data_IF_527408717180
#
_entry.id   IF_527408717180
#
_cell.length_a   1.000
_cell.length_b   1.000
_cell.length_c   1.000
_cell.angle_alpha   90.00
_cell.angle_beta   90.00
_cell.angle_gamma   90.00
#
_symmetry.space_group_name_H-M   'P 1'
#
loop_
_entity.id
_entity.type
_entity.pdbx_description
1 polymer ?
#
# COMPACT_ATOMS: atom_id res chain seq x y z
N UNK A 1 17.57 40.35 13.21
CA UNK A 1 17.41 39.45 14.01
C UNK A 1 16.78 37.89 13.08
N UNK A 2 17.25 37.21 13.00
CA UNK A 2 17.27 36.17 12.16
C UNK A 2 15.79 35.43 12.24
N UNK A 3 14.79 35.73 11.90
CA UNK A 3 13.39 35.16 11.73
C UNK A 3 13.84 33.85 11.92
N UNK A 4 13.14 33.23 13.08
CA UNK A 4 13.52 31.30 13.12
C UNK A 4 12.13 31.00 12.34
N UNK A 5 12.50 30.78 10.87
CA UNK A 5 11.67 30.02 10.30
C UNK A 5 11.09 28.54 10.37
N UNK A 6 9.81 28.46 11.54
CA UNK A 6 9.65 27.40 11.77
C UNK A 6 8.60 27.01 11.22
N UNK A 7 9.46 25.85 10.36
CA UNK A 7 8.64 24.78 9.09
C UNK A 7 7.11 24.39 9.58
N UNK A 8 6.06 24.90 8.52
CA UNK A 8 4.66 24.74 8.95
C UNK A 8 4.20 23.56 8.10
N UNK A 9 4.09 22.55 8.90
CA UNK A 9 3.82 21.33 8.62
C UNK A 9 2.70 21.22 7.79
N UNK A 10 2.14 21.82 7.91
CA UNK A 10 0.58 22.07 7.03
C UNK A 10 -0.74 21.47 7.90
N UNK A 11 -0.68 21.52 9.03
CA UNK A 11 -1.62 21.52 10.01
C UNK A 11 -1.43 22.11 11.33
N UNK A 12 -1.14 23.42 10.71
CA UNK A 12 -1.13 24.32 11.72
C UNK A 12 -2.67 24.54 12.61
N UNK A 13 -3.99 24.19 11.58
CA UNK A 13 -5.31 24.64 12.36
C UNK A 13 -5.78 22.33 12.88
N UNK A 14 -5.00 21.92 12.88
CA UNK A 14 -5.49 20.31 13.55
C UNK A 14 -5.87 20.62 14.63
N UNK A 15 -7.03 20.10 14.94
CA UNK A 15 -7.77 20.13 16.46
C UNK A 15 -7.63 18.71 17.28
N UNK A 16 -6.85 17.63 16.10
CA UNK A 16 -6.01 16.73 17.14
C UNK A 16 -7.22 15.19 16.98
N UNK A 17 -8.35 15.55 16.30
CA UNK A 17 -9.36 14.57 15.62
C UNK A 17 -9.23 13.94 14.72
N UNK A 18 -9.87 13.07 14.17
CA UNK A 18 -9.66 11.75 13.64
C UNK A 18 -10.84 12.48 12.04
N UNK A 19 -9.59 11.88 11.12
CA UNK A 19 -10.74 12.60 9.97
C UNK A 19 -11.75 11.51 10.12
N UNK A 20 -13.08 12.30 10.20
CA UNK A 20 -14.75 11.43 9.99
C UNK A 20 -14.48 10.60 8.75
N UNK A 21 -13.85 10.72 7.55
CA UNK A 21 -14.29 9.49 6.82
C UNK A 21 -13.17 8.35 7.16
N UNK A 22 -12.18 8.41 7.65
CA UNK A 22 -11.93 7.57 8.13
C UNK A 22 -11.99 6.75 8.82
N UNK A 23 -12.29 7.22 10.05
CA UNK A 23 -13.05 6.78 11.06
C UNK A 23 -13.90 5.79 10.48
N UNK A 24 -14.77 6.45 9.92
CA UNK A 24 -16.34 5.61 9.22
C UNK A 24 -15.60 4.47 8.48
N UNK A 25 -14.64 4.56 7.88
CA UNK A 25 -13.69 3.31 7.02
C UNK A 25 -13.29 2.47 7.66
N UNK A 26 -12.77 2.96 8.92
CA UNK A 26 -12.00 1.73 9.59
C UNK A 26 -13.02 0.68 10.68
N UNK A 27 -14.06 1.67 10.77
CA UNK A 27 -15.44 1.21 11.82
C UNK A 27 -16.25 -0.08 10.64
N UNK A 28 -16.04 0.62 9.52
CA UNK A 28 -16.74 -0.17 8.49
C UNK A 28 -15.97 -1.65 8.28
N UNK A 29 -14.72 -1.51 8.10
CA UNK A 29 -13.82 -2.49 7.97
C UNK A 29 -13.53 -3.43 8.91
N UNK A 30 -13.75 -2.71 10.64
CA UNK A 30 -13.67 -3.52 11.49
C UNK A 30 -14.80 -4.67 11.63
N UNK A 31 -16.12 -4.14 10.36
CA UNK A 31 -17.35 -5.39 10.57
C UNK A 31 -17.20 -6.22 9.72
N UNK A 32 -16.52 -5.41 8.15
CA UNK A 32 -16.23 -6.43 7.01
C UNK A 32 -14.96 -5.92 6.48
N UNK A 33 -14.55 -7.39 6.28
CA UNK A 33 -13.06 -6.61 5.57
C UNK A 33 -12.87 -6.55 4.58
N UNK A 34 -13.83 -6.98 3.49
CA UNK A 34 -14.07 -6.56 1.88
C UNK A 34 -14.78 -4.83 2.14
N UNK A 35 -14.54 -4.08 2.96
CA UNK A 35 -14.61 -2.79 3.26
C UNK A 35 -12.88 -2.00 3.18
N UNK A 36 -12.17 -3.04 3.03
CA UNK A 36 -11.26 -2.08 2.95
C UNK A 36 -9.82 -1.59 2.19
N UNK A 37 -10.95 -1.29 0.96
CA UNK A 37 -10.93 -0.62 -0.83
C UNK A 37 -11.43 0.92 0.10
N UNK A 38 -12.24 1.21 1.16
CA UNK A 38 -12.47 2.61 1.78
C UNK A 38 -11.24 2.60 2.56
N UNK A 39 -10.53 2.36 3.72
CA UNK A 39 -9.86 2.52 4.84
C UNK A 39 -8.25 3.01 3.50
N UNK A 40 -8.21 2.69 2.17
CA UNK A 40 -6.99 2.83 1.24
C UNK A 40 -7.55 4.30 0.58
N UNK A 41 -9.18 4.18 0.40
CA UNK A 41 -9.27 5.72 0.26
C UNK A 41 -8.97 6.74 1.06
N UNK A 42 -9.62 6.54 2.22
CA UNK A 42 -9.52 7.78 3.08
C UNK A 42 -8.20 8.26 3.74
N UNK A 43 -7.59 6.66 3.67
CA UNK A 43 -5.75 7.29 4.15
C UNK A 43 -5.57 7.93 3.48
N UNK A 44 -5.50 8.10 2.13
CA UNK A 44 -4.71 8.99 0.71
C UNK A 44 -4.63 10.43 1.30
N UNK A 45 -5.63 10.92 2.00
CA UNK A 45 -5.36 12.75 2.25
C UNK A 45 -5.69 12.63 3.94
N UNK A 46 -5.30 11.41 4.52
CA UNK A 46 -5.65 11.79 6.11
C UNK A 46 -3.95 11.85 6.41
N UNK A 47 -4.30 13.06 7.74
CA UNK A 47 -2.89 13.13 8.68
C UNK A 47 -3.27 11.97 9.52
N UNK A 48 -1.78 11.75 9.77
CA UNK A 48 -1.26 10.46 10.99
C UNK A 48 -0.40 11.12 11.56
N UNK A 49 -0.53 11.07 13.04
CA UNK A 49 -0.02 11.11 14.30
C UNK A 49 1.48 10.34 13.67
N UNK A 50 2.65 9.94 14.08
CA UNK A 50 3.57 9.66 14.54
C UNK A 50 3.64 9.38 15.78
N UNK A 51 4.75 8.93 16.49
CA UNK A 51 4.49 9.14 18.32
C UNK A 51 6.36 9.33 17.63
N UNK A 52 6.68 10.32 18.77
CA UNK A 52 8.08 10.57 19.06
C UNK A 52 8.14 10.46 20.75
N UNK A 53 8.93 9.49 20.75
CA UNK A 53 9.40 9.13 21.91
C UNK A 53 11.04 9.52 23.06
N UNK A 54 11.26 9.92 24.21
CA UNK A 54 12.73 9.97 24.43
C UNK A 54 12.98 8.83 24.80
N UNK A 55 13.99 8.28 23.82
CA UNK A 55 14.58 7.10 24.45
C UNK A 55 15.84 7.57 25.13
N UNK A 56 16.40 6.88 26.37
CA UNK A 56 17.57 7.20 27.00
C UNK A 56 18.61 6.87 26.08
N UNK A 57 19.52 7.39 26.23
CA UNK A 57 20.80 6.81 25.24
C UNK A 57 21.75 6.07 26.16
N UNK A 58 22.56 5.36 25.47
CA UNK A 58 23.28 4.24 26.48
C UNK A 58 23.87 5.11 27.70
N UNK A 59 24.01 4.68 28.81
CA UNK A 59 24.88 5.15 30.24
C UNK A 59 26.20 4.96 30.12
N UNK A 60 27.41 6.05 29.89
CA UNK A 60 28.81 5.63 30.03
C UNK A 60 28.59 6.31 31.30
N UNK A 61 29.42 5.33 32.19
CA UNK A 61 30.00 5.35 33.29
C UNK A 61 31.43 5.94 33.08
N UNK A 62 31.44 7.19 33.71
CA UNK A 62 32.74 8.43 34.16
C UNK A 62 33.80 7.59 34.64
N UNK A 63 34.71 6.70 34.27
CA UNK A 63 35.49 5.95 35.00
C UNK A 63 36.16 6.78 35.79
N UNK A 64 36.12 7.64 35.69
CA UNK A 64 37.19 8.83 37.30
C UNK A 64 36.12 9.18 38.12
N UNK A 65 35.45 9.39 38.01
CA UNK A 65 34.28 9.61 38.97
C UNK A 65 33.30 8.91 39.57
N UNK A 66 32.60 8.02 38.64
CA UNK A 66 31.46 6.82 38.83
C UNK A 66 29.94 7.65 38.97
N UNK A 67 30.07 8.71 38.33
CA UNK A 67 29.06 9.24 38.11
C UNK A 67 28.55 9.16 36.79
N UNK A 68 27.22 8.36 37.04
CA UNK A 68 26.07 8.42 35.70
C UNK A 68 26.11 9.25 34.60
N UNK A 69 27.06 9.69 33.74
CA UNK A 69 26.24 11.25 32.80
C UNK A 69 25.28 10.70 31.67
N UNK A 70 23.98 11.13 31.84
CA UNK A 70 22.99 11.04 30.70
C UNK A 70 23.66 12.17 29.54
N UNK A 71 24.11 11.85 28.70
CA UNK A 71 24.61 12.47 27.74
C UNK A 71 24.13 13.05 26.55
N UNK A 72 22.96 12.15 25.95
CA UNK A 72 22.29 12.39 24.75
C UNK A 72 20.28 11.81 24.86
N UNK A 73 19.67 12.81 24.92
CA UNK A 73 18.26 12.10 24.27
C UNK A 73 17.99 12.56 23.42
N UNK A 74 18.22 10.75 22.31
CA UNK A 74 17.44 11.16 21.46
C UNK A 74 16.03 10.82 21.23
N UNK A 75 15.65 11.62 20.34
CA UNK A 75 14.12 11.43 19.64
C UNK A 75 14.13 10.01 18.76
N UNK A 76 13.34 9.60 19.27
CA UNK A 76 13.16 8.21 17.85
C UNK A 76 11.70 8.18 17.78
N UNK A 77 11.19 7.37 16.64
CA UNK A 77 10.12 7.06 16.55
C UNK A 77 10.14 5.18 16.64
N UNK A 78 9.22 5.24 17.75
CA UNK A 78 9.41 3.50 18.32
C UNK A 78 9.07 2.61 17.09
N UNK A 79 10.23 1.74 16.85
CA UNK A 79 9.61 0.79 16.23
C UNK A 79 9.25 -0.38 16.90
N UNK A 80 8.17 -1.14 16.97
CA UNK A 80 7.46 -2.42 17.12
C UNK A 80 8.25 -3.51 16.46
N UNK A 81 8.50 -4.40 17.26
CA UNK A 81 9.63 -5.89 16.67
C UNK A 81 8.07 -7.28 17.31
N UNK A 82 8.45 -7.81 16.45
CA UNK A 82 7.69 -9.02 16.22
C UNK A 82 8.24 -10.12 15.88
N UNK A 83 8.90 -10.85 16.11
CA UNK A 83 9.66 -12.37 15.24
C UNK A 83 11.13 -11.06 14.85
N UNK A 84 10.76 -11.64 13.07
CA UNK A 84 11.52 -11.07 12.34
C UNK A 84 10.80 -9.80 11.55
N UNK A 85 9.42 -9.49 12.43
CA UNK A 85 8.52 -8.19 11.51
C UNK A 85 9.20 -7.28 12.43
N UNK A 86 9.05 -6.05 11.75
CA UNK A 86 9.69 -4.75 12.08
C UNK A 86 7.65 -3.82 11.51
N UNK A 87 7.32 -2.98 12.45
CA UNK A 87 6.02 -2.27 12.80
C UNK A 87 6.11 -0.91 13.17
N UNK A 88 5.78 0.07 12.25
CA UNK A 88 5.93 1.67 12.85
C UNK A 88 4.53 1.82 13.34
N UNK A 89 4.34 2.19 14.45
CA UNK A 89 3.01 2.75 14.91
C UNK A 89 2.60 3.90 14.59
N UNK A 90 1.10 4.60 14.32
CA UNK A 90 0.73 5.75 14.08
C UNK A 90 -0.74 5.86 14.31
N UNK A 91 -1.21 6.81 14.92
CA UNK A 91 -2.23 7.47 15.01
C UNK A 91 -2.88 8.06 14.28
N UNK A 92 -4.70 8.20 14.57
CA UNK A 92 -5.52 8.67 13.72
C UNK A 92 -5.51 10.26 14.41
N UNK A 93 -5.77 10.17 15.97
CA UNK A 93 -5.83 10.70 16.34
C UNK A 93 -5.28 11.19 17.82
N UNK A 94 -5.09 12.43 18.74
CA UNK A 94 -4.70 12.65 19.84
C UNK A 94 -5.15 11.54 21.04
N UNK A 95 -6.26 11.10 20.78
CA UNK A 95 -7.01 10.60 21.65
C UNK A 95 -6.48 8.78 21.28
N UNK A 96 -6.26 8.29 20.84
CA UNK A 96 -6.05 7.63 20.27
C UNK A 96 -3.97 6.76 20.53
N UNK A 97 -3.22 7.84 20.19
CA UNK A 97 -1.82 8.24 20.90
C UNK A 97 -2.06 8.02 22.16
N UNK A 98 -2.76 8.62 23.08
CA UNK A 98 -2.99 9.56 24.28
C UNK A 98 -3.21 7.40 25.23
N UNK A 99 -4.23 6.99 24.84
CA UNK A 99 -4.88 5.30 24.90
C UNK A 99 -3.43 4.48 25.04
N UNK A 100 -2.24 4.54 23.85
CA UNK A 100 -1.46 3.53 23.74
C UNK A 100 -0.58 4.43 24.58
N UNK A 101 0.40 5.77 24.75
CA UNK A 101 1.39 6.43 25.74
C UNK A 101 0.86 7.77 25.64
N UNK A 102 0.38 8.22 26.91
CA UNK A 102 0.28 9.49 27.16
C UNK A 102 1.38 10.45 27.20
N UNK A 103 2.82 9.54 27.39
CA UNK A 103 3.59 10.82 27.39
C UNK A 103 4.17 10.65 25.68
N UNK A 104 4.03 10.10 24.73
CA UNK A 104 4.00 9.98 23.72
C UNK A 104 4.30 11.51 22.69
N UNK A 105 4.93 12.38 21.68
CA UNK A 105 4.61 13.47 21.73
C UNK A 105 4.25 13.55 20.06
N UNK A 106 2.36 13.94 19.65
CA UNK A 106 2.67 13.74 18.02
C UNK A 106 3.59 14.18 17.38
N UNK A 107 3.92 13.82 16.22
CA UNK A 107 4.29 14.61 15.20
C UNK A 107 3.06 14.53 13.53
N UNK A 108 2.72 15.67 13.26
CA UNK A 108 1.38 15.21 12.13
C UNK A 108 2.07 15.39 11.38
N UNK A 109 1.67 13.99 10.05
CA UNK A 109 2.42 14.25 8.93
C UNK A 109 1.15 13.61 7.94
N UNK A 110 1.95 13.57 6.98
CA UNK A 110 0.88 13.05 5.58
C UNK A 110 1.17 11.79 5.31
N UNK A 111 0.32 10.46 4.93
CA UNK A 111 0.45 9.20 4.80
C UNK A 111 1.51 9.11 4.39
N UNK A 112 2.34 9.87 2.78
CA UNK A 112 3.01 9.63 2.19
C UNK A 112 5.18 9.66 2.98
N UNK A 113 4.68 10.43 3.61
CA UNK A 113 6.05 10.59 4.76
C UNK A 113 6.08 9.72 5.98
N UNK A 114 4.72 9.25 6.45
CA UNK A 114 4.68 7.58 7.35
C UNK A 114 4.92 6.78 6.22
N UNK A 115 4.83 6.78 5.27
CA UNK A 115 5.44 5.71 4.79
C UNK A 115 7.01 5.41 4.44
N UNK A 116 7.34 6.64 4.03
CA UNK A 116 8.69 6.63 4.02
C UNK A 116 9.56 6.31 5.27
N UNK A 117 8.93 6.74 6.37
CA UNK A 117 9.66 6.78 7.65
C UNK A 117 9.77 4.97 7.52
N UNK A 118 8.62 3.91 7.28
CA UNK A 118 8.36 2.95 7.32
C UNK A 118 9.55 1.80 6.38
N UNK A 119 9.76 2.65 5.38
CA UNK A 119 10.84 2.11 4.56
C UNK A 119 11.88 2.46 5.39
N UNK A 120 12.34 3.80 5.71
CA UNK A 120 13.46 4.08 6.17
C UNK A 120 13.98 2.78 7.41
N UNK A 121 12.56 2.99 7.88
CA UNK A 121 13.13 1.85 9.30
C UNK A 121 12.95 0.41 9.10
N UNK A 122 12.92 0.33 7.78
CA UNK A 122 12.99 -1.40 7.35
C UNK A 122 12.10 -2.42 7.96
N UNK A 123 10.63 -1.40 7.77
CA UNK A 123 9.72 -2.00 8.65
C UNK A 123 8.83 -2.29 7.38
N UNK A 124 7.78 -3.67 7.48
CA UNK A 124 6.67 -4.32 6.70
C UNK A 124 5.13 -3.88 6.89
N UNK A 125 5.16 -2.76 7.88
CA UNK A 125 4.07 -2.74 8.27
C UNK A 125 3.98 -1.03 8.97
N UNK A 126 2.37 -0.40 8.85
CA UNK A 126 2.63 0.20 9.46
C UNK A 126 0.88 0.01 10.19
N UNK A 127 1.03 0.10 11.51
CA UNK A 127 -0.17 -0.14 12.80
C UNK A 127 -0.96 1.81 12.88
N UNK A 128 -1.73 1.31 12.86
CA UNK A 128 -2.53 2.52 13.24
C UNK A 128 -3.47 1.99 14.09
N UNK A 129 -3.94 3.01 15.57
CA UNK A 129 -4.71 3.10 16.37
C UNK A 129 -4.74 1.59 17.34
N UNK A 130 -3.03 1.45 17.38
CA UNK A 130 -3.07 0.07 18.32
C UNK A 130 -3.75 -0.31 19.66
N UNK A 131 -3.80 0.58 19.91
CA UNK A 131 -4.94 0.99 21.38
C UNK A 131 -5.89 1.01 21.08
N UNK A 132 -6.84 1.17 20.21
CA UNK A 132 -8.25 1.55 19.55
C UNK A 132 -8.38 3.06 19.06
N UNK A 133 -9.62 3.02 18.40
CA UNK A 133 -10.93 2.28 19.10
C UNK A 133 -11.06 1.04 18.16
N UNK A 134 -9.95 1.44 16.73
CA UNK A 134 -9.86 -0.03 15.69
C UNK A 134 -8.33 0.08 15.24
N UNK A 135 -8.04 -1.42 15.69
CA UNK A 135 -6.20 -1.12 15.56
C UNK A 135 -6.58 -1.99 14.10
N UNK A 136 -5.63 -1.08 12.88
CA UNK A 136 -6.08 -1.40 11.65
C UNK A 136 -4.04 -2.32 11.00
N UNK A 137 -3.75 -2.79 10.36
CA UNK A 137 -2.09 -3.04 9.94
C UNK A 137 -2.22 -2.80 8.43
N UNK A 138 -2.07 -1.32 8.32
CA UNK A 138 -1.33 -1.38 6.71
C UNK A 138 0.18 -1.90 6.02
N UNK A 139 0.03 -3.61 5.12
CA UNK A 139 1.01 -4.10 5.38
C UNK A 139 1.08 -4.98 3.82
N UNK A 140 1.78 -5.72 2.71
CA UNK A 140 1.61 -6.44 1.98
C UNK A 140 1.05 -5.49 1.10
N UNK A 141 0.31 -5.71 0.03
CA UNK A 141 -0.57 -5.22 -1.11
C UNK A 141 -0.76 -3.39 -1.06
N UNK A 142 -1.60 -3.63 0.11
CA UNK A 142 -2.10 -2.66 0.70
C UNK A 142 -1.01 -1.68 0.86
N UNK A 143 -0.08 -1.67 1.24
CA UNK A 143 0.99 -0.63 1.68
C UNK A 143 1.96 -0.52 0.38
N UNK A 144 1.94 -1.38 -0.37
CA UNK A 144 2.49 -1.21 -1.40
C UNK A 144 1.51 -0.18 -2.63
N UNK A 145 0.64 -0.63 -2.55
CA UNK A 145 -0.63 0.33 -3.46
C UNK A 145 -0.14 1.71 -2.90
N UNK A 146 -0.28 2.41 -1.72
CA UNK A 146 -0.48 3.36 -0.80
C UNK A 146 0.82 3.87 -1.34
N UNK A 147 1.96 3.38 -1.32
CA UNK A 147 3.57 4.06 -1.33
C UNK A 147 3.56 4.28 -2.48
N UNK A 148 2.59 3.83 -3.66
CA UNK A 148 2.76 4.32 -5.50
C UNK A 148 2.13 5.28 -5.39
N UNK A 149 0.70 5.68 -4.37
CA UNK A 149 0.18 6.47 -4.20
C UNK A 149 -1.01 6.11 -5.25
N UNK A 150 -1.58 4.59 -5.17
CA UNK A 150 -2.93 4.07 -5.69
C UNK A 150 -3.71 3.97 -4.09
N UNK A 151 -4.89 3.69 -4.67
CA UNK A 151 -5.46 3.63 -3.22
C UNK A 151 -6.41 1.99 -3.62
N UNK A 152 -5.91 1.26 -4.33
CA UNK A 152 -7.26 0.45 -4.61
C UNK A 152 -5.73 -0.62 -4.60
N UNK A 153 -5.94 -2.37 -4.31
CA UNK A 153 -5.44 -3.41 -4.57
C UNK A 153 -5.81 -4.00 -5.61
N UNK A 154 -6.78 -3.62 -5.80
CA UNK A 154 -7.20 -4.31 -7.05
C UNK A 154 -6.72 -4.55 -8.39
N UNK A 155 -5.63 -5.74 -9.02
CA UNK A 155 -4.86 -5.82 -10.02
C UNK A 155 -5.03 -5.20 -10.84
N UNK A 156 -6.78 -5.40 -11.80
CA UNK A 156 -6.84 -4.46 -12.82
C UNK A 156 -7.09 -3.22 -12.70
N UNK A 157 -7.17 -2.69 -11.94
CA UNK A 157 -6.54 -1.14 -11.73
C UNK A 157 -5.70 -0.73 -11.16
N UNK A 158 -4.22 -1.86 -11.82
CA UNK A 158 -2.99 -1.35 -11.38
C UNK A 158 -2.29 -1.31 -12.58
N UNK A 159 -1.69 -0.14 -13.04
CA UNK A 159 -1.46 0.38 -14.55
C UNK A 159 -0.31 -0.13 -14.86
N UNK A 160 0.46 -0.91 -14.04
CA UNK A 160 1.62 -1.64 -14.18
C UNK A 160 1.32 -3.28 -14.80
N UNK A 161 0.36 -3.50 -13.64
CA UNK A 161 -0.24 -4.79 -14.64
C UNK A 161 -0.89 -4.74 -16.17
N UNK A 162 -2.05 -3.53 -16.29
CA UNK A 162 -2.75 -3.59 -17.46
C UNK A 162 -1.49 -3.25 -18.69
N UNK A 163 -0.44 -2.29 -18.12
CA UNK A 163 0.54 -2.38 -19.48
C UNK A 163 1.63 -3.12 -19.65
N UNK A 164 1.85 -4.02 -18.50
CA UNK A 164 2.11 -5.64 -18.76
C UNK A 164 1.35 -6.68 -19.69
N UNK A 165 0.02 -6.76 -19.27
CA UNK A 165 -0.66 -7.86 -20.13
C UNK A 165 -0.93 -7.15 -21.40
N UNK A 166 -1.05 -5.74 -21.72
CA UNK A 166 -0.94 -5.21 -23.24
C UNK A 166 0.05 -5.43 -24.19
N UNK A 167 1.17 -5.43 -23.17
CA UNK A 167 2.75 -5.60 -24.09
C UNK A 167 2.33 -6.92 -24.02
N UNK A 168 2.30 -8.14 -23.90
CA UNK A 168 2.17 -9.21 -23.72
C UNK A 168 0.75 -9.75 -25.36
N UNK A 169 -0.01 -9.13 -24.85
CA UNK A 169 -1.02 -9.50 -25.78
C UNK A 169 -0.72 -9.07 -27.28
N UNK A 170 -0.10 -7.47 -27.28
CA UNK A 170 0.77 -6.67 -28.62
C UNK A 170 1.89 -7.77 -29.09
N UNK A 171 2.06 -8.28 -28.76
CA UNK A 171 3.44 -9.09 -28.94
C UNK A 171 2.83 -10.59 -29.51
N UNK A 172 1.53 -10.79 -29.54
CA UNK A 172 1.30 -11.99 -29.70
C UNK A 172 0.49 -12.34 -31.49
N UNK A 173 0.70 -12.45 -32.54
CA UNK A 173 -0.01 -11.98 -33.92
C UNK A 173 -1.35 -12.30 -33.84
N UNK A 174 -1.68 -13.46 -33.41
CA UNK A 174 -2.71 -14.23 -33.69
C UNK A 174 -4.10 -13.33 -32.65
N UNK A 175 -3.69 -12.92 -31.97
CA UNK A 175 -4.70 -12.10 -30.99
C UNK A 175 -5.56 -10.78 -31.78
N UNK A 176 -6.83 -11.14 -32.47
CA UNK A 176 -7.07 -9.74 -32.90
C UNK A 176 -8.04 -8.74 -31.98
N UNK A 177 -8.42 -8.71 -30.66
CA UNK A 177 -8.50 -7.97 -29.44
C UNK A 177 -8.59 -8.82 -28.55
N UNK A 178 -8.35 -7.73 -27.15
CA UNK A 178 -8.59 -8.64 -25.78
C UNK A 178 -9.47 -8.18 -25.05
N UNK A 179 -10.05 -8.45 -24.08
CA UNK A 179 -10.97 -7.89 -23.05
C UNK A 179 -10.10 -8.40 -21.43
N UNK A 180 -10.07 -7.92 -20.69
CA UNK A 180 -9.16 -8.00 -19.53
C UNK A 180 -10.42 -7.70 -18.41
N UNK A 181 -10.81 -8.23 -17.99
CA UNK A 181 -12.02 -8.06 -16.76
C UNK A 181 -12.17 -8.78 -15.46
N UNK A 182 -13.06 -8.50 -14.37
CA UNK A 182 -13.17 -9.62 -13.49
C UNK A 182 -13.42 -11.17 -13.56
N UNK A 183 -12.89 -11.99 -13.34
CA UNK A 183 -12.78 -13.50 -12.62
C UNK A 183 -12.58 -14.34 -11.71
N UNK A 184 -12.69 -16.06 -11.78
CA UNK A 184 -12.30 -16.07 -10.58
C UNK A 184 -10.65 -16.78 -9.95
N UNK A 185 -9.77 -16.46 -10.77
CA UNK A 185 -8.74 -15.87 -10.52
C UNK A 185 -8.48 -14.41 -10.10
N UNK A 186 -7.31 -13.39 -10.75
CA UNK A 186 -7.26 -12.27 -10.12
C UNK A 186 -8.03 -11.01 -11.21
N UNK A 187 -8.49 -11.92 -12.55
CA UNK A 187 -8.56 -11.49 -13.52
C UNK A 187 -8.95 -12.47 -14.69
N UNK A 188 -9.71 -12.43 -15.59
CA UNK A 188 -10.07 -13.21 -17.16
C UNK A 188 -9.51 -12.00 -17.78
N UNK A 189 -8.77 -12.82 -19.12
CA UNK A 189 -8.06 -12.30 -20.16
C UNK A 189 -8.51 -13.07 -21.24
N UNK A 190 -9.88 -12.25 -21.86
CA UNK A 190 -10.19 -13.32 -23.21
C UNK A 190 -9.76 -12.28 -24.27
N UNK A 191 -9.33 -13.30 -25.62
CA UNK A 191 -8.09 -12.87 -26.48
C UNK A 191 -9.37 -13.82 -27.54
N UNK A 192 -9.92 -12.54 -28.55
CA UNK A 192 -10.31 -13.15 -29.32
C UNK A 192 -9.16 -13.40 -30.80
N UNK A 193 -9.32 -14.10 -31.48
CA UNK A 193 -8.15 -14.77 -32.08
C UNK A 193 -8.23 -14.74 -33.94
N UNK A 194 -7.68 -14.91 -34.56
CA UNK A 194 -7.48 -14.54 -35.75
C UNK A 194 -8.18 -15.66 -36.07
N UNK A 195 -8.78 -16.03 -37.29
CA UNK A 195 -9.19 -17.20 -37.47
C UNK A 195 -8.60 -18.46 -38.62
N UNK A 196 -7.25 -17.33 -38.78
CA UNK A 196 -6.13 -18.19 -39.32
C UNK A 196 -5.16 -18.87 -38.09
N UNK A 197 -4.86 -18.11 -36.85
CA UNK A 197 -4.41 -18.83 -36.06
C UNK A 197 -4.68 -20.03 -34.95
N UNK A 198 -3.72 -20.94 -34.95
CA UNK A 198 -4.37 -21.84 -33.99
C UNK A 198 -4.16 -21.11 -32.70
N UNK A 199 -5.77 -21.64 -31.87
CA UNK A 199 -5.79 -21.17 -30.59
C UNK A 199 -5.03 -21.92 -29.34
N UNK A 200 -5.06 -23.08 -29.68
CA UNK A 200 -4.39 -23.67 -28.27
C UNK A 200 -2.59 -23.54 -28.31
N UNK A 201 -2.00 -22.85 -29.56
CA UNK A 201 -0.56 -22.59 -29.75
C UNK A 201 -0.67 -20.90 -29.26
N UNK A 202 -1.61 -20.47 -29.52
CA UNK A 202 -1.35 -18.40 -29.33
C UNK A 202 -1.27 -18.53 -28.12
N UNK A 203 -2.54 -19.43 -27.34
CA UNK A 203 -2.95 -19.44 -25.90
C UNK A 203 -1.63 -19.92 -24.80
N UNK A 204 -0.86 -20.86 -25.75
CA UNK A 204 0.01 -21.24 -24.63
C UNK A 204 1.33 -20.37 -24.59
N UNK A 205 1.63 -19.55 -25.96
CA UNK A 205 2.65 -18.57 -25.82
C UNK A 205 2.25 -17.03 -25.19
N UNK A 206 1.18 -17.18 -25.29
CA UNK A 206 0.35 -16.43 -24.15
C UNK A 206 0.38 -16.23 -22.61
N UNK A 207 0.38 -17.50 -22.96
CA UNK A 207 0.16 -17.98 -21.47
C UNK A 207 1.83 -17.89 -20.70
N UNK A 208 2.53 -18.49 -21.04
CA UNK A 208 3.98 -18.59 -21.09
C UNK A 208 4.83 -16.80 -20.86
N UNK A 209 4.27 -15.95 -21.89
CA UNK A 209 4.93 -14.54 -21.82
C UNK A 209 4.29 -13.93 -20.22
N UNK A 210 2.76 -14.02 -20.10
CA UNK A 210 2.27 -13.15 -18.66
C UNK A 210 2.83 -14.02 -17.54
N UNK A 211 3.45 -15.52 -17.47
CA UNK A 211 3.50 -16.23 -16.62
C UNK A 211 5.41 -15.95 -16.54
N UNK A 212 6.28 -15.30 -17.73
CA UNK A 212 7.33 -14.98 -17.38
C UNK A 212 7.69 -13.45 -17.18
N UNK A 213 6.51 -12.97 -17.42
CA UNK A 213 6.88 -11.31 -16.71
C UNK A 213 6.95 -11.26 -15.04
N UNK A 214 8.12 -10.69 -14.71
CA UNK A 214 8.22 -10.06 -13.45
C UNK A 214 7.22 -9.31 -12.76
N UNK A 215 6.74 -8.20 -13.25
CA UNK A 215 5.70 -7.21 -13.11
C UNK A 215 4.19 -7.70 -12.37
N UNK A 216 4.26 -9.30 -13.36
CA UNK A 216 3.05 -9.61 -13.75
C UNK A 216 3.13 -10.61 -12.20
N UNK A 217 4.18 -11.30 -12.04
CA UNK A 217 4.41 -12.40 -10.92
C UNK A 217 4.63 -12.04 -9.74
N UNK A 218 5.23 -10.42 -9.64
CA UNK A 218 5.00 -9.90 -8.34
C UNK A 218 3.50 -9.02 -7.96
N UNK A 219 2.86 -8.63 -9.17
CA UNK A 219 1.51 -8.20 -8.80
C UNK A 219 0.01 -8.93 -8.77
N UNK A 220 0.36 -10.18 -9.05
CA UNK A 220 -0.94 -11.59 -8.97
C UNK A 220 -0.71 -12.20 -7.74
N UNK A 221 -1.95 -12.79 -7.41
CA UNK A 221 -2.06 -13.43 -6.63
C UNK A 221 -1.63 -15.37 -6.61
N UNK A 222 -3.23 -15.12 -7.81
CA UNK A 222 -3.90 -16.38 -8.66
C UNK A 222 -3.47 -16.28 -9.56
N UNK A 223 -3.11 -15.23 -10.48
CA UNK A 223 -2.89 -14.98 -11.63
C UNK A 223 -3.88 -14.76 -12.87
N UNK A 224 -4.05 -14.52 -14.17
CA UNK A 224 -5.00 -14.69 -14.95
C UNK A 224 -5.87 -15.56 -15.14
N UNK A 225 -6.97 -15.95 -15.84
CA UNK A 225 -7.50 -17.14 -16.33
C UNK A 225 -7.70 -16.47 -17.59
N UNK A 226 -7.10 -17.15 -18.67
CA UNK A 226 -7.40 -17.20 -19.92
C UNK A 226 -8.24 -17.46 -20.77
N UNK A 227 -9.37 -17.10 -21.27
CA UNK A 227 -10.70 -17.69 -22.28
C UNK A 227 -10.13 -16.98 -24.04
N UNK A 228 -10.36 -18.34 -24.80
CA UNK A 228 -9.56 -18.30 -26.27
C UNK A 228 -11.22 -18.31 -27.32
N UNK A 229 -10.64 -17.11 -27.64
CA UNK A 229 -12.47 -16.80 -28.65
C UNK A 229 -12.33 -16.95 -29.95
N UNK A 230 -13.41 -17.19 -30.49
CA UNK A 230 -13.67 -17.40 -31.84
C UNK A 230 -13.43 -15.73 -32.64
N UNK A 231 -13.21 -15.15 -33.82
CA UNK A 231 -12.90 -13.88 -34.34
C UNK A 231 -14.41 -13.27 -34.36
N UNK A 232 -15.51 -14.05 -34.53
CA UNK A 232 -16.87 -13.88 -34.14
C UNK A 232 -17.17 -13.34 -33.04
N UNK A 233 -16.46 -13.67 -32.29
CA UNK A 233 -17.22 -13.61 -30.40
C UNK A 233 -17.29 -11.76 -30.11
N UNK A 234 -18.13 -11.30 -29.25
CA UNK A 234 -18.26 -9.91 -28.89
C UNK A 234 -18.49 -10.01 -27.45
N UNK A 235 -17.08 -10.63 -26.51
CA UNK A 235 -17.75 -10.66 -25.77
C UNK A 235 -17.80 -9.06 -24.94
N UNK A 236 -18.76 -8.74 -23.77
CA UNK A 236 -19.30 -7.96 -23.00
C UNK A 236 -18.14 -6.62 -22.64
N UNK A 237 -18.23 -5.19 -22.83
CA UNK A 237 -17.78 -4.72 -22.58
C UNK A 237 -16.57 -4.20 -23.72
N UNK A 238 -16.12 -2.54 -23.27
CA UNK A 238 -14.78 -2.44 -24.62
C UNK A 238 -13.40 -3.46 -24.59
N UNK A 239 -13.18 -3.26 -25.59
CA UNK A 239 -11.90 -4.00 -25.62
C UNK A 239 -10.75 -3.24 -25.10
N UNK A 240 -10.23 -4.02 -23.87
CA UNK A 240 -8.77 -3.69 -23.30
C UNK A 240 -7.74 -3.41 -24.41
N UNK A 241 -7.52 -4.15 -25.75
CA UNK A 241 -6.79 -3.83 -26.54
C UNK A 241 -7.41 -4.86 -28.04
N UNK A 242 -7.00 -3.69 -28.89
CA UNK A 242 -7.64 -3.98 -30.36
C UNK A 242 -5.98 -4.17 -31.32
N UNK A 243 -5.98 -5.06 -31.85
CA UNK A 243 -4.28 -4.92 -32.87
C UNK A 243 -4.94 -3.80 -33.89
N UNK A 244 -3.68 -3.02 -33.90
CA UNK A 244 -3.67 -1.79 -35.00
C UNK A 244 -3.82 -2.05 -36.36
#
# INVERSE_FOLDING_TARGET
MALKNIPDPGFSDDDGTADPRLTEALAAWAQDRAAEPRVLAALRDARLLVPVVAVLGEVEEDAETGLRREKTSDMAVPTLTAGDRRALPAFTSLASLALWDPDARPVAVPLHQALRAVAHEKADTLVLDLAGPVPYQLTGRALLALAEGRTSTDPLADPAVTAAVRAVVAAEPGVLRAHLGPGSADGTLALVLDPDASPAEAGRRVARALAADETLRARLVRGLDLALLPAAATPPGEPFWVRP
#
